data_IF_973753592208
#
_entry.id   IF_973753592208
#
_cell.length_a   1.000
_cell.length_b   1.000
_cell.length_c   1.000
_cell.angle_alpha   90.00
_cell.angle_beta   90.00
_cell.angle_gamma   90.00
#
_symmetry.space_group_name_H-M   'P 1'
#
loop_
_entity.id
_entity.type
_entity.pdbx_description
1 polymer ?
#
# COMPACT_ATOMS: atom_id res chain seq x y z
N UNK A 1 8.01 8.37 10.59
CA UNK A 1 7.21 8.12 9.53
C UNK A 1 8.10 7.37 8.49
N UNK A 2 7.62 6.30 7.60
CA UNK A 2 7.77 5.64 6.56
C UNK A 2 8.62 6.71 5.73
N UNK A 3 7.36 7.80 4.78
CA UNK A 3 8.36 8.37 4.34
C UNK A 3 9.65 9.39 4.86
N UNK A 4 9.84 9.66 6.09
CA UNK A 4 11.00 10.13 6.65
C UNK A 4 12.24 9.63 6.25
N UNK A 5 11.89 7.76 7.35
CA UNK A 5 12.87 7.08 6.86
C UNK A 5 13.72 7.11 5.32
N UNK A 6 12.58 7.04 4.12
CA UNK A 6 13.31 6.86 2.99
C UNK A 6 13.76 7.92 2.43
N UNK A 7 13.49 9.59 3.26
CA UNK A 7 14.04 10.61 2.96
C UNK A 7 15.83 10.45 3.76
N UNK A 8 16.31 10.11 5.10
CA UNK A 8 17.13 9.76 5.56
C UNK A 8 18.36 8.73 4.87
N UNK A 9 17.25 7.73 4.15
CA UNK A 9 18.06 6.61 3.72
C UNK A 9 18.64 7.23 2.26
N UNK A 10 18.05 8.01 1.37
CA UNK A 10 18.44 9.09 0.63
C UNK A 10 19.35 10.11 0.73
N UNK A 11 19.39 10.97 1.76
CA UNK A 11 19.92 11.70 2.03
C UNK A 11 21.52 11.89 2.89
N UNK A 12 21.31 10.62 3.73
CA UNK A 12 22.19 10.17 5.07
C UNK A 12 23.03 8.79 4.37
N UNK A 13 24.46 9.02 3.73
CA UNK A 13 25.10 7.88 3.63
C UNK A 13 25.21 7.04 5.45
N UNK A 14 25.06 5.75 4.62
CA UNK A 14 24.93 4.43 5.84
C UNK A 14 24.28 4.85 6.50
N UNK A 15 23.02 5.64 6.61
CA UNK A 15 22.13 5.61 7.46
C UNK A 15 21.40 4.15 7.95
N UNK A 16 21.09 3.93 8.97
CA UNK A 16 20.62 2.61 9.40
C UNK A 16 19.52 2.94 10.42
N UNK A 17 18.53 2.35 10.62
CA UNK A 17 17.28 2.43 10.87
C UNK A 17 17.59 1.82 12.75
N UNK A 18 17.36 2.39 13.68
CA UNK A 18 17.48 2.30 15.19
C UNK A 18 16.38 1.24 15.78
N UNK A 19 16.58 0.36 16.78
CA UNK A 19 15.58 -0.37 17.05
C UNK A 19 14.94 0.58 18.11
N UNK A 20 14.77 1.45 18.22
CA UNK A 20 14.08 2.46 19.25
C UNK A 20 13.03 3.04 17.94
N UNK A 21 13.47 3.02 16.85
CA UNK A 21 12.58 4.11 15.51
C UNK A 21 11.35 2.96 15.29
N UNK A 22 12.00 1.17 15.38
CA UNK A 22 10.75 0.45 15.23
C UNK A 22 9.54 0.16 16.24
N UNK A 23 10.30 0.21 17.61
CA UNK A 23 9.11 0.72 18.52
C UNK A 23 8.62 1.51 18.69
N UNK A 24 8.87 3.13 18.00
CA UNK A 24 8.00 4.14 18.41
C UNK A 24 7.19 3.44 17.08
N UNK A 25 7.03 3.26 15.49
CA UNK A 25 6.35 2.53 14.61
C UNK A 25 5.73 2.04 15.00
N UNK A 26 5.74 0.73 15.63
CA UNK A 26 4.89 -0.31 16.30
C UNK A 26 3.67 0.21 17.01
N UNK A 27 4.37 0.77 18.21
CA UNK A 27 3.08 1.67 18.84
C UNK A 27 2.35 2.99 18.05
N UNK A 28 3.07 3.32 17.47
CA UNK A 28 2.02 4.32 16.68
C UNK A 28 1.18 3.67 15.26
N UNK A 29 1.23 2.79 15.74
CA UNK A 29 0.82 1.72 14.32
C UNK A 29 -0.20 1.26 15.50
N UNK A 30 -0.14 0.32 16.70
CA UNK A 30 -1.39 0.29 17.67
C UNK A 30 -2.35 1.48 18.08
N UNK A 31 -1.69 1.89 18.32
CA UNK A 31 -2.60 3.41 19.26
C UNK A 31 -2.88 4.62 17.98
N UNK A 32 -2.64 4.68 16.75
CA UNK A 32 -2.92 5.68 16.39
C UNK A 32 -4.25 5.15 15.63
N UNK A 33 -5.16 6.56 15.48
CA UNK A 33 -6.52 6.36 15.35
C UNK A 33 -6.78 5.47 13.49
N UNK A 34 -7.43 4.62 12.92
CA UNK A 34 -7.46 3.51 12.42
C UNK A 34 -8.91 4.00 11.31
N UNK A 35 -9.64 4.80 11.82
CA UNK A 35 -10.11 5.31 10.64
C UNK A 35 -11.48 4.14 10.49
N UNK A 36 -11.94 3.64 9.38
CA UNK A 36 -12.59 2.62 9.06
C UNK A 36 -12.28 1.65 8.75
N UNK A 37 -12.31 0.34 9.49
CA UNK A 37 -11.61 -0.79 9.51
C UNK A 37 -12.48 -2.29 8.63
N UNK A 38 -11.87 -2.63 8.16
CA UNK A 38 -12.60 -3.33 7.41
C UNK A 38 -12.14 -5.06 7.37
N UNK A 39 -12.54 -6.14 7.39
CA UNK A 39 -11.93 -7.36 7.69
C UNK A 39 -12.60 -8.53 6.47
N UNK A 40 -11.62 -9.45 5.88
CA UNK A 40 -12.32 -10.34 4.87
C UNK A 40 -11.53 -11.32 5.22
N UNK A 41 -12.16 -12.67 5.25
CA UNK A 41 -11.78 -14.17 5.53
C UNK A 41 -11.54 -14.81 4.43
N UNK A 42 -10.52 -15.33 3.40
CA UNK A 42 -9.87 -15.38 2.50
C UNK A 42 -10.67 -16.94 2.38
N UNK A 43 -10.76 -17.70 1.11
CA UNK A 43 -10.62 -18.57 1.40
C UNK A 43 -9.94 -20.08 1.64
N UNK A 44 -10.50 -21.19 1.87
CA UNK A 44 -9.05 -22.01 2.65
C UNK A 44 -8.22 -22.45 1.37
N UNK A 45 -7.20 -22.57 2.06
CA UNK A 45 -5.94 -22.73 0.71
C UNK A 45 -5.77 -24.34 0.09
N UNK A 46 -6.62 -24.66 0.63
CA UNK A 46 -6.29 -26.07 0.18
C UNK A 46 -8.01 -26.45 -1.24
N UNK A 47 -9.04 -25.52 -1.10
CA UNK A 47 -10.34 -25.09 -1.45
C UNK A 47 -9.48 -24.28 -2.89
N UNK A 48 -8.77 -22.77 -2.15
CA UNK A 48 -8.34 -22.32 -3.62
C UNK A 48 -7.56 -22.94 -4.55
N UNK A 49 -6.76 -23.53 -4.15
CA UNK A 49 -6.15 -24.48 -5.08
C UNK A 49 -6.68 -25.74 -6.07
N UNK A 50 -7.73 -26.18 -4.96
CA UNK A 50 -8.47 -26.69 -6.40
C UNK A 50 -9.46 -26.43 -7.16
N UNK A 51 -9.58 -24.90 -6.77
CA UNK A 51 -10.81 -24.45 -7.23
C UNK A 51 -10.45 -23.79 -8.95
N UNK A 52 -8.48 -23.53 -8.64
CA UNK A 52 -8.35 -23.36 -10.11
C UNK A 52 -7.83 -23.98 -11.03
N UNK A 53 -8.38 -25.90 -10.88
CA UNK A 53 -7.81 -26.60 -11.90
C UNK A 53 -6.34 -27.15 -11.96
N UNK A 54 -5.56 -26.56 -11.52
CA UNK A 54 -4.01 -26.50 -11.61
C UNK A 54 -3.25 -28.17 -10.69
N UNK A 55 -2.70 -28.69 -10.83
CA UNK A 55 -2.23 -29.65 -10.49
C UNK A 55 -1.08 -29.46 -9.14
N UNK A 56 -1.30 -30.33 -8.37
CA UNK A 56 -0.44 -29.73 -6.69
C UNK A 56 1.02 -28.98 -7.28
N UNK A 57 1.49 -29.90 -8.37
CA UNK A 57 2.92 -29.70 -8.67
C UNK A 57 3.05 -28.19 -9.07
N UNK A 58 1.91 -27.70 -9.40
CA UNK A 58 2.47 -25.83 -9.82
C UNK A 58 2.35 -25.62 -8.44
N UNK A 59 1.78 -25.96 -7.17
CA UNK A 59 1.77 -25.19 -5.91
C UNK A 59 2.70 -25.65 -4.81
N UNK A 60 4.54 -26.10 -5.32
CA UNK A 60 4.89 -27.48 -4.79
C UNK A 60 5.94 -26.28 -4.07
N UNK A 61 6.05 -25.30 -4.36
CA UNK A 61 7.17 -24.15 -4.23
C UNK A 61 6.37 -23.03 -3.09
N UNK A 62 7.14 -22.42 -2.00
CA UNK A 62 6.47 -21.56 -1.43
C UNK A 62 6.24 -20.39 -1.94
N UNK A 63 6.89 -20.06 -2.96
CA UNK A 63 6.88 -18.46 -3.94
C UNK A 63 5.60 -18.90 -4.72
N UNK A 64 5.47 -19.68 -4.95
CA UNK A 64 4.16 -20.24 -5.61
C UNK A 64 2.82 -20.07 -5.08
N UNK A 65 2.61 -20.66 -3.58
CA UNK A 65 1.53 -20.23 -2.36
C UNK A 65 1.54 -18.71 -1.89
N UNK A 66 2.59 -18.28 -1.86
CA UNK A 66 2.53 -17.21 -1.35
C UNK A 66 2.10 -15.94 -2.79
N UNK A 67 2.18 -16.59 -3.88
CA UNK A 67 1.15 -15.52 -4.84
C UNK A 67 0.15 -15.90 -4.94
N UNK A 68 -0.09 -17.20 -4.55
CA UNK A 68 -1.73 -17.47 -4.81
C UNK A 68 -2.57 -16.47 -3.97
N UNK A 69 -1.63 -16.99 -2.26
CA UNK A 69 -2.52 -16.18 -1.16
C UNK A 69 -2.43 -14.65 -1.44
N UNK A 70 -1.45 -13.85 -1.81
CA UNK A 70 -1.08 -12.45 -2.26
C UNK A 70 -2.36 -12.15 -3.24
N UNK A 71 -3.22 -13.01 -4.37
CA UNK A 71 -3.90 -12.91 -5.00
C UNK A 71 -5.49 -12.74 -4.46
N UNK A 72 -4.95 -13.83 -3.61
CA UNK A 72 -6.53 -13.80 -2.54
C UNK A 72 -6.55 -12.79 -1.73
N UNK A 73 -5.57 -11.88 -1.31
CA UNK A 73 -6.14 -11.24 -0.15
C UNK A 73 -6.41 -9.74 -1.11
N UNK A 74 -5.03 -9.72 -2.64
CA UNK A 74 -5.33 -8.23 -2.85
C UNK A 74 -6.62 -8.35 -4.22
N UNK A 75 -7.21 -9.23 -4.01
CA UNK A 75 -8.89 -9.44 -4.94
C UNK A 75 -9.98 -8.88 -3.88
N UNK A 76 -9.87 -8.65 -2.76
CA UNK A 76 -10.80 -8.85 -1.80
C UNK A 76 -10.83 -7.80 -0.75
N UNK A 77 -9.67 -7.11 -0.30
CA UNK A 77 -9.13 -6.10 0.22
C UNK A 77 -10.07 -4.72 0.21
N UNK A 78 -11.09 -4.33 1.08
CA UNK A 78 -11.18 -3.36 0.93
C UNK A 78 -10.48 -1.97 0.56
N UNK A 79 -10.57 -0.86 -0.31
CA UNK A 79 -9.71 -0.29 -0.67
C UNK A 79 -10.81 1.71 -0.50
N UNK A 80 -9.93 2.55 -0.04
CA UNK A 80 -10.90 3.69 0.37
C UNK A 80 -10.16 4.87 -0.45
N UNK A 81 -11.09 5.67 -0.51
CA UNK A 81 -11.12 7.25 -1.19
C UNK A 81 -9.35 7.50 -1.42
N UNK A 82 -9.16 7.74 -0.55
CA UNK A 82 -7.58 8.15 -0.19
C UNK A 82 -6.53 7.11 -1.17
N UNK A 83 -6.80 6.00 -0.98
CA UNK A 83 -6.03 4.95 -2.13
C UNK A 83 -6.01 4.96 -3.81
N UNK A 84 -7.12 5.48 -4.70
CA UNK A 84 -7.91 6.07 -5.74
C UNK A 84 -7.08 7.50 -5.92
N UNK A 85 -7.61 8.59 -4.58
CA UNK A 85 -7.06 9.64 -5.10
C UNK A 85 -5.12 9.48 -5.10
N UNK A 86 -4.81 9.12 -4.06
CA UNK A 86 -3.67 8.54 -4.15
C UNK A 86 -2.81 7.85 -5.67
N UNK A 87 -3.47 7.27 -6.44
CA UNK A 87 -3.05 6.76 -7.60
C UNK A 87 -3.35 7.77 -8.90
N UNK A 88 -4.59 8.57 -8.82
CA UNK A 88 -4.62 9.61 -9.23
C UNK A 88 -3.63 10.44 -9.42
N UNK A 89 -3.22 10.84 -8.43
CA UNK A 89 -3.10 12.23 -8.43
C UNK A 89 -1.19 11.77 -8.76
N UNK A 90 -0.57 10.93 -8.62
CA UNK A 90 0.21 10.49 -9.07
C UNK A 90 0.66 10.14 -10.85
N UNK A 91 -0.90 9.78 -10.53
CA UNK A 91 -0.64 9.05 -12.40
C UNK A 91 -1.80 11.02 -13.32
N UNK A 92 -1.65 11.82 -13.03
CA UNK A 92 -2.28 13.15 -13.56
C UNK A 92 -3.42 13.10 -13.73
N UNK A 93 -4.32 11.73 -12.96
CA UNK A 93 -5.67 12.10 -13.75
C UNK A 93 -6.56 11.28 -13.10
N UNK A 94 -7.99 11.35 -13.08
CA UNK A 94 -8.30 10.58 -12.46
C UNK A 94 -8.91 9.37 -13.35
N UNK A 95 -8.76 8.01 -13.24
CA UNK A 95 -8.37 6.88 -14.02
C UNK A 95 -10.08 6.11 -14.09
N UNK A 96 -11.18 7.03 -13.36
CA UNK A 96 -12.69 6.15 -12.95
C UNK A 96 -12.51 5.03 -12.22
N UNK A 97 -11.76 4.67 -11.56
CA UNK A 97 -11.84 3.22 -10.48
C UNK A 97 -12.89 3.52 -9.19
N UNK A 98 -12.66 4.50 -9.03
CA UNK A 98 -13.61 5.45 -8.16
C UNK A 98 -14.31 6.30 -8.09
N UNK A 99 -15.29 6.65 -7.81
CA UNK A 99 -16.26 7.98 -7.69
C UNK A 99 -15.94 8.70 -6.14
N UNK A 100 -14.77 9.61 -6.39
CA UNK A 100 -15.10 10.42 -5.03
C UNK A 100 -15.16 11.79 -5.73
N UNK A 101 -15.30 12.54 -4.30
CA UNK A 101 -15.89 14.25 -4.39
C UNK A 101 -14.59 14.97 -4.64
N UNK A 102 -14.74 16.17 -5.08
CA UNK A 102 -13.67 17.22 -5.30
C UNK A 102 -13.27 17.27 -3.08
N UNK A 103 -14.42 17.27 -2.61
CA UNK A 103 -14.00 17.45 -0.82
C UNK A 103 -13.34 16.20 -0.29
N UNK A 104 -13.34 14.97 -1.02
CA UNK A 104 -12.85 13.40 -0.13
C UNK A 104 -11.05 13.92 -1.23
N UNK A 105 -11.00 14.37 -2.21
CA UNK A 105 -9.47 14.76 -2.52
C UNK A 105 -9.07 15.91 -1.86
N UNK A 106 -9.82 17.00 -1.53
CA UNK A 106 -9.20 18.01 -0.75
C UNK A 106 -8.55 17.80 0.67
N UNK A 107 -9.65 16.64 1.10
CA UNK A 107 -9.14 16.13 2.39
C UNK A 107 -8.01 15.41 2.57
N UNK A 108 -8.01 14.31 1.15
CA UNK A 108 -6.73 13.61 1.38
C UNK A 108 -5.42 14.05 0.99
N UNK A 109 -5.74 15.23 0.39
CA UNK A 109 -4.34 16.21 0.13
C UNK A 109 -3.87 16.91 1.28
N UNK A 110 -4.71 17.21 1.94
CA UNK A 110 -4.68 17.94 3.28
C UNK A 110 -3.81 16.93 4.53
N UNK A 111 -4.41 15.53 4.69
CA UNK A 111 -4.33 14.75 5.35
C UNK A 111 -2.75 14.63 4.62
N UNK A 112 -2.02 14.43 3.43
CA UNK A 112 -0.87 14.14 3.39
C UNK A 112 0.12 15.39 3.46
N UNK A 113 -0.31 16.34 3.37
CA UNK A 113 0.69 17.60 3.89
C UNK A 113 0.46 17.79 5.45
N UNK A 114 -0.49 17.39 6.35
CA UNK A 114 0.19 17.37 7.56
C UNK A 114 0.49 16.06 7.97
N UNK A 115 1.21 14.94 7.45
CA UNK A 115 1.76 14.00 7.45
C UNK A 115 2.91 14.37 7.58
N UNK A 116 3.28 14.94 6.54
CA UNK A 116 4.78 15.49 6.13
C UNK A 116 5.23 16.52 6.65
N UNK A 117 4.35 17.61 7.27
CA UNK A 117 4.30 18.30 8.32
C UNK A 117 4.73 17.96 10.07
N UNK A 118 4.84 16.61 10.32
CA UNK A 118 5.24 15.96 11.65
C UNK A 118 6.40 15.18 11.29
N UNK A 119 7.48 15.05 10.02
CA UNK A 119 8.97 14.91 9.75
C UNK A 119 9.56 15.77 10.28
N UNK A 120 10.25 15.02 11.13
CA UNK A 120 11.32 15.65 11.70
C UNK A 120 12.58 15.14 11.11
N UNK A 121 13.15 16.26 10.54
CA UNK A 121 15.07 15.50 10.29
C UNK A 121 16.26 16.13 11.37
N UNK A 122 17.19 15.77 11.64
CA UNK A 122 18.24 15.84 11.68
C UNK A 122 18.86 17.22 11.49
N UNK A 123 19.41 18.41 12.39
CA UNK A 123 20.03 19.26 12.15
C UNK A 123 20.78 19.46 10.95
N UNK A 124 20.64 20.65 9.82
CA UNK A 124 21.47 20.42 8.76
C UNK A 124 20.49 19.88 7.48
N UNK A 125 19.91 19.12 7.57
CA UNK A 125 18.86 18.39 6.86
C UNK A 125 17.78 18.89 5.81
N UNK A 126 17.21 19.73 4.92
CA UNK A 126 16.37 19.99 4.26
C UNK A 126 15.17 19.50 4.04
N UNK A 127 14.12 19.62 4.52
CA UNK A 127 13.02 18.89 4.20
C UNK A 127 12.94 18.82 2.95
N UNK A 128 12.34 17.86 2.19
CA UNK A 128 12.10 17.53 0.80
C UNK A 128 10.84 17.40 0.30
N UNK A 129 9.76 18.15 0.68
CA UNK A 129 8.33 18.18 0.73
C UNK A 129 7.85 17.26 -0.73
N UNK A 130 8.41 17.58 -1.87
CA UNK A 130 7.95 16.67 -2.81
C UNK A 130 8.67 15.12 -2.98
N UNK A 131 9.58 15.25 -2.74
CA UNK A 131 10.06 13.69 -2.33
C UNK A 131 8.65 13.12 -1.15
N UNK A 132 8.79 13.86 -0.21
CA UNK A 132 8.16 13.21 0.88
C UNK A 132 6.81 12.91 0.43
N UNK A 133 5.85 13.77 -0.53
CA UNK A 133 4.64 13.67 -0.79
C UNK A 133 4.30 12.49 -2.17
N UNK A 134 5.42 12.39 -2.83
CA UNK A 134 5.77 11.38 -3.67
C UNK A 134 5.33 10.07 -2.67
N UNK A 135 6.55 10.11 -1.73
CA UNK A 135 6.34 8.41 -1.11
C UNK A 135 5.13 7.94 -0.75
N UNK A 136 4.48 9.04 0.20
CA UNK A 136 3.10 8.91 0.70
C UNK A 136 2.28 8.54 -0.19
N UNK A 137 1.72 9.86 -1.69
CA UNK A 137 1.13 9.11 -2.10
C UNK A 137 1.59 7.59 -2.77
N UNK A 138 2.71 7.53 -3.08
CA UNK A 138 2.62 5.94 -3.97
C UNK A 138 2.39 4.87 -2.78
N UNK A 139 2.96 5.04 -1.62
CA UNK A 139 2.27 4.34 -0.45
C UNK A 139 0.82 3.68 -0.30
N UNK A 140 0.25 4.66 -0.25
CA UNK A 140 -1.56 4.97 -0.32
C UNK A 140 -1.92 4.18 -1.75
N UNK A 141 -0.72 4.35 -3.10
CA UNK A 141 -1.70 3.84 -4.34
C UNK A 141 -1.40 2.43 -4.22
N UNK A 142 -0.12 2.51 -4.15
CA UNK A 142 0.30 0.68 -3.91
C UNK A 142 -1.00 -0.61 -4.18
N UNK A 143 -1.51 0.10 -2.85
CA UNK A 143 -2.60 -1.19 -2.22
C UNK A 143 -4.06 -1.53 -4.03
N UNK A 144 -4.07 -0.06 -4.59
CA UNK A 144 -4.80 -0.47 -5.59
C UNK A 144 -4.16 -1.05 -7.03
N UNK A 145 -2.55 -0.96 -7.06
CA UNK A 145 -1.80 -1.22 -8.32
C UNK A 145 -1.98 -2.75 -7.60
N UNK A 146 -1.35 -3.12 -6.58
CA UNK A 146 -1.51 -4.94 -6.68
C UNK A 146 -3.43 -5.20 -6.64
N UNK A 147 -4.32 -4.27 -6.26
CA UNK A 147 -5.20 -5.07 -6.74
C UNK A 147 -5.91 -4.99 -7.85
N UNK A 148 -5.20 -4.30 -8.61
CA UNK A 148 -5.65 -4.11 -10.44
C UNK A 148 -4.27 -5.31 -11.18
N UNK A 149 -3.86 -5.64 -10.46
CA UNK A 149 -2.73 -6.73 -10.96
C UNK A 149 -3.63 -8.30 -10.78
N UNK A 150 -3.68 -8.36 -9.27
CA UNK A 150 -4.75 -9.39 -8.74
C UNK A 150 -5.49 -10.27 -9.92
N UNK A 151 -6.37 -8.66 -10.48
CA UNK A 151 -7.44 -9.02 -11.27
C UNK A 151 -7.31 -9.26 -12.14
N UNK A 152 -6.10 -8.54 -13.08
CA UNK A 152 -5.45 -9.05 -14.03
C UNK A 152 -5.48 -10.20 -14.38
N UNK A 153 -4.40 -11.15 -13.53
CA UNK A 153 -3.98 -12.64 -13.34
C UNK A 153 -5.11 -13.29 -13.46
N UNK A 154 -6.58 -13.12 -12.55
CA UNK A 154 -7.54 -13.25 -12.97
C UNK A 154 -8.54 -14.06 -13.83
N UNK A 155 -8.46 -12.69 -14.96
CA UNK A 155 -9.11 -12.65 -16.09
C UNK A 155 -7.81 -13.90 -16.95
N UNK A 156 -7.02 -13.63 -17.04
CA UNK A 156 -6.30 -14.46 -18.12
C UNK A 156 -6.45 -15.79 -17.83
N UNK A 157 -6.53 -16.42 -16.41
CA UNK A 157 -6.72 -17.57 -16.21
C UNK A 157 -8.30 -18.62 -16.18
N UNK A 158 -8.78 -17.43 -16.31
CA UNK A 158 -10.20 -17.94 -16.54
C UNK A 158 -10.89 -17.99 -18.20
N UNK A 159 -10.08 -17.80 -19.33
CA UNK A 159 -10.11 -17.59 -20.88
C UNK A 159 -9.43 -18.84 -21.15
N UNK A 160 -8.62 -20.12 -20.48
CA UNK A 160 -8.10 -21.02 -21.53
C UNK A 160 -8.58 -22.07 -21.19
#
# INVERSE_FOLDING_TARGET
LKAQEMQLKRDVEGFKKSPADDGINMRTGIFGWKGEVSFHIGRPLNELIASRGETAEHYSTPEAIALLIDSEIHSHYKLYPINYIALDTLEGGKRGLYDYSAEDEAKTLKYIESRIDLVKLPDGLALDRTFLRHCLLTMYANPVRSMLQARQGSIANSGA
#
